data_IF_982402925790
#
_entry.id   IF_982402925790
#
_cell.length_a   1.000
_cell.length_b   1.000
_cell.length_c   1.000
_cell.angle_alpha   90.00
_cell.angle_beta   90.00
_cell.angle_gamma   90.00
#
_symmetry.space_group_name_H-M   'P 1'
#
loop_
_entity.id
_entity.type
_entity.pdbx_description
1 polymer ?
#
# COMPACT_ATOMS: atom_id res chain seq x y z
N UNK A 1 8.84 -23.54 -31.05
CA UNK A 1 10.52 -22.65 -31.25
C UNK A 1 11.75 -23.92 -31.74
N UNK A 2 13.01 -23.28 -32.48
CA UNK A 2 13.73 -23.90 -32.30
C UNK A 2 14.42 -24.31 -31.50
N UNK A 3 15.11 -25.36 -31.13
CA UNK A 3 16.00 -25.23 -29.55
C UNK A 3 17.65 -25.31 -30.38
N UNK A 4 18.10 -24.12 -29.58
CA UNK A 4 19.81 -24.33 -30.31
C UNK A 4 20.45 -25.79 -29.67
N UNK A 5 20.68 -26.67 -30.57
CA UNK A 5 21.35 -28.33 -29.68
C UNK A 5 22.76 -27.93 -29.97
N UNK A 6 23.61 -26.57 -30.41
CA UNK A 6 24.55 -26.67 -30.19
C UNK A 6 25.31 -25.61 -31.59
N UNK A 7 26.70 -24.97 -31.25
CA UNK A 7 26.90 -23.61 -31.39
C UNK A 7 28.67 -24.01 -31.69
N UNK A 8 28.99 -23.92 -32.97
CA UNK A 8 30.78 -24.13 -32.94
C UNK A 8 31.37 -22.51 -33.41
N UNK A 9 32.26 -21.99 -33.08
CA UNK A 9 33.22 -20.86 -33.66
C UNK A 9 34.40 -21.13 -34.52
N UNK A 10 34.66 -21.27 -35.86
CA UNK A 10 35.77 -21.50 -36.15
C UNK A 10 36.36 -19.70 -36.58
N UNK A 11 37.64 -19.92 -36.70
CA UNK A 11 38.13 -18.14 -36.95
C UNK A 11 39.21 -18.61 -37.69
N UNK A 12 39.27 -19.94 -38.55
CA UNK A 12 40.22 -20.14 -39.27
C UNK A 12 40.42 -19.49 -40.79
N UNK A 13 39.05 -19.81 -40.96
CA UNK A 13 38.41 -19.36 -42.53
C UNK A 13 37.69 -17.71 -42.39
N UNK A 14 38.47 -16.61 -42.31
CA UNK A 14 37.11 -15.57 -41.82
C UNK A 14 36.70 -14.80 -42.77
N UNK A 15 37.34 -15.10 -44.10
CA UNK A 15 36.67 -14.93 -45.95
C UNK A 15 36.69 -16.13 -47.08
N UNK A 16 35.33 -16.25 -47.15
CA UNK A 16 35.43 -17.84 -48.28
C UNK A 16 34.01 -16.91 -49.71
N UNK A 17 34.53 -17.51 -50.34
CA UNK A 17 33.60 -17.47 -52.14
C UNK A 17 32.76 -18.69 -51.85
N UNK A 18 32.66 -19.69 -51.16
CA UNK A 18 32.15 -21.09 -51.11
C UNK A 18 31.70 -21.14 -49.69
N UNK A 19 30.42 -21.33 -49.56
CA UNK A 19 29.91 -22.34 -47.68
C UNK A 19 29.25 -23.39 -48.97
N UNK A 20 29.40 -24.53 -47.56
CA UNK A 20 29.06 -25.98 -48.28
C UNK A 20 28.91 -26.94 -46.59
N UNK A 21 28.25 -27.66 -46.35
CA UNK A 21 27.64 -28.39 -45.72
C UNK A 21 28.21 -29.59 -46.14
N UNK A 22 29.43 -30.33 -45.07
CA UNK A 22 29.79 -31.56 -45.54
C UNK A 22 28.57 -32.81 -44.08
N UNK A 23 28.05 -33.64 -44.56
CA UNK A 23 27.88 -34.91 -43.78
C UNK A 23 28.73 -35.79 -44.17
N UNK A 24 29.71 -36.84 -43.07
CA UNK A 24 30.39 -37.87 -43.02
C UNK A 24 29.47 -38.47 -41.76
N UNK A 25 29.08 -39.66 -42.59
CA UNK A 25 27.82 -40.59 -42.08
C UNK A 25 28.98 -42.44 -42.55
N UNK A 26 28.70 -43.03 -41.32
CA UNK A 26 29.49 -44.36 -40.91
C UNK A 26 28.62 -45.71 -41.89
N UNK A 27 27.88 -45.43 -42.67
CA UNK A 27 26.82 -46.23 -43.66
C UNK A 27 26.07 -45.54 -44.77
N UNK A 28 26.08 -46.62 -45.67
CA UNK A 28 25.02 -46.07 -46.86
C UNK A 28 23.61 -45.42 -46.63
N UNK A 29 23.09 -46.38 -45.60
CA UNK A 29 21.60 -46.68 -45.45
C UNK A 29 20.92 -45.23 -44.54
N UNK A 30 21.75 -44.10 -44.47
CA UNK A 30 21.30 -43.08 -43.68
C UNK A 30 21.18 -41.42 -44.62
N UNK A 31 21.39 -42.22 -46.21
CA UNK A 31 21.73 -40.67 -47.10
C UNK A 31 20.47 -39.95 -46.81
N UNK A 32 19.28 -40.91 -46.98
CA UNK A 32 17.93 -39.70 -46.79
C UNK A 32 17.38 -39.22 -45.40
N UNK A 33 18.56 -39.22 -44.84
CA UNK A 33 17.53 -38.67 -43.63
C UNK A 33 18.78 -37.33 -42.60
N UNK A 34 19.81 -36.58 -43.40
CA UNK A 34 19.44 -35.69 -43.11
C UNK A 34 19.06 -34.63 -44.04
N UNK A 35 18.47 -33.58 -43.36
CA UNK A 35 18.04 -32.44 -43.90
C UNK A 35 18.11 -30.83 -43.49
N UNK A 36 18.61 -29.82 -44.29
CA UNK A 36 19.33 -28.89 -44.15
C UNK A 36 17.98 -27.70 -44.91
N UNK A 37 17.35 -26.92 -43.68
CA UNK A 37 16.51 -26.08 -43.96
C UNK A 37 16.85 -24.65 -43.26
N UNK A 38 16.19 -23.54 -43.82
CA UNK A 38 16.72 -22.49 -43.57
C UNK A 38 18.02 -21.91 -43.39
N UNK A 39 18.79 -22.29 -44.44
CA UNK A 39 20.39 -21.69 -44.21
C UNK A 39 20.84 -20.59 -44.54
N UNK A 40 21.67 -19.57 -43.43
CA UNK A 40 21.47 -18.01 -43.81
C UNK A 40 22.71 -17.77 -43.83
N UNK A 41 23.37 -17.51 -44.36
CA UNK A 41 25.05 -16.96 -44.58
C UNK A 41 24.94 -15.42 -44.59
N UNK A 42 25.40 -14.52 -43.80
CA UNK A 42 25.49 -13.33 -44.11
C UNK A 42 26.86 -12.67 -43.61
N UNK A 43 27.13 -11.76 -43.84
CA UNK A 43 28.57 -11.34 -43.20
C UNK A 43 28.50 -11.33 -41.55
N UNK A 44 29.85 -11.43 -41.07
CA UNK A 44 29.65 -11.60 -39.64
C UNK A 44 30.15 -9.53 -39.16
N UNK A 45 29.36 -9.32 -38.93
CA UNK A 45 29.38 -7.69 -38.16
C UNK A 45 29.30 -8.47 -36.73
N UNK A 46 30.93 -7.93 -35.96
CA UNK A 46 31.58 -7.94 -34.66
C UNK A 46 30.59 -7.01 -33.88
N UNK A 47 30.39 -7.25 -32.91
CA UNK A 47 29.64 -6.27 -31.70
C UNK A 47 30.77 -5.57 -31.00
N UNK A 48 30.64 -4.07 -31.12
CA UNK A 48 31.86 -3.34 -30.76
C UNK A 48 30.87 -2.45 -29.98
N UNK A 49 29.90 -2.57 -29.41
CA UNK A 49 29.12 -1.83 -28.33
C UNK A 49 28.96 -2.21 -27.19
N UNK A 50 29.58 -1.55 -26.36
CA UNK A 50 29.65 -1.60 -24.80
C UNK A 50 28.00 -1.55 -23.73
N UNK A 51 28.30 -2.68 -23.23
CA UNK A 51 26.72 -2.92 -22.59
C UNK A 51 26.74 -1.60 -21.80
N UNK A 52 25.16 -1.27 -21.40
CA UNK A 52 24.92 0.25 -20.74
C UNK A 52 23.60 -0.19 -19.20
N UNK A 53 23.77 0.45 -18.60
CA UNK A 53 22.98 0.08 -17.60
C UNK A 53 21.65 0.62 -18.04
N UNK A 54 20.34 0.12 -17.92
CA UNK A 54 18.91 0.08 -18.17
C UNK A 54 18.46 0.36 -17.20
N UNK A 55 18.21 -0.01 -15.45
CA UNK A 55 17.84 0.09 -14.56
C UNK A 55 18.86 0.37 -13.31
N UNK A 56 18.27 0.89 -12.15
CA UNK A 56 19.07 0.35 -10.34
C UNK A 56 17.83 0.40 -10.12
N UNK A 57 17.63 -0.67 -9.39
CA UNK A 57 16.60 -1.26 -8.67
C UNK A 57 16.66 -1.76 -6.92
N UNK A 58 16.30 -0.96 -6.11
CA UNK A 58 16.80 -1.07 -4.76
C UNK A 58 15.98 -2.73 -4.25
N UNK A 59 16.42 -3.64 -3.64
CA UNK A 59 15.71 -4.82 -3.10
C UNK A 59 15.57 -4.79 -1.81
N UNK A 60 16.30 -4.47 -1.31
CA UNK A 60 16.53 -4.14 0.34
C UNK A 60 17.38 -3.11 1.06
N UNK A 61 17.42 -2.95 1.90
CA UNK A 61 18.05 -1.75 2.76
C UNK A 61 19.54 -2.02 2.35
N UNK A 62 19.73 -3.09 1.95
CA UNK A 62 21.70 -3.64 1.19
C UNK A 62 21.99 -3.74 -0.14
N UNK A 63 20.82 -4.44 -0.84
CA UNK A 63 20.95 -5.43 -1.67
C UNK A 63 20.59 -4.07 -2.76
N UNK A 64 21.20 -4.03 -4.55
CA UNK A 64 20.53 -3.66 -5.72
C UNK A 64 20.49 -4.53 -6.74
N UNK A 65 20.21 -4.14 -7.08
CA UNK A 65 19.85 -4.94 -8.87
C UNK A 65 20.38 -4.11 -10.02
N UNK A 66 20.98 -4.24 -10.60
CA UNK A 66 21.70 -3.64 -12.31
C UNK A 66 21.22 -4.49 -13.10
N UNK A 67 20.05 -4.15 -14.12
CA UNK A 67 19.69 -4.43 -15.41
C UNK A 67 20.43 -3.65 -16.53
N UNK A 68 21.21 -4.13 -17.01
CA UNK A 68 21.76 -3.67 -18.35
C UNK A 68 20.96 -4.01 -19.50
N UNK A 69 20.85 -3.60 -20.47
CA UNK A 69 20.29 -3.34 -22.31
C UNK A 69 20.87 -4.62 -22.66
N UNK A 70 21.97 -6.15 -21.85
CA UNK A 70 22.27 -7.15 -23.26
C UNK A 70 23.06 -8.07 -21.58
N UNK A 71 23.14 -9.54 -22.38
CA UNK A 71 24.29 -9.99 -21.41
C UNK A 71 25.50 -9.39 -21.28
N UNK A 72 25.52 -9.87 -19.70
CA UNK A 72 27.42 -9.15 -19.70
C UNK A 72 28.05 -10.49 -19.01
N UNK A 73 29.31 -10.04 -19.19
CA UNK A 73 30.14 -11.36 -19.21
C UNK A 73 30.12 -11.72 -17.30
N UNK A 74 30.58 -13.07 -17.09
CA UNK A 74 30.22 -13.70 -16.05
C UNK A 74 31.45 -12.99 -15.02
N UNK A 75 33.01 -12.93 -15.45
CA UNK A 75 33.73 -12.91 -14.44
C UNK A 75 34.32 -11.47 -14.60
N UNK A 76 34.05 -10.62 -15.60
CA UNK A 76 33.78 -9.13 -15.28
C UNK A 76 32.49 -8.79 -14.20
N UNK A 77 31.03 -8.90 -14.65
CA UNK A 77 30.34 -8.60 -14.27
C UNK A 77 30.21 -9.21 -12.08
N UNK A 78 31.03 -9.83 -11.70
CA UNK A 78 30.68 -10.77 -10.95
C UNK A 78 32.23 -9.72 -9.79
N UNK A 79 33.16 -8.80 -10.09
CA UNK A 79 34.22 -8.01 -9.45
C UNK A 79 33.41 -6.84 -8.91
N UNK A 80 33.63 -6.82 -7.73
CA UNK A 80 32.60 -6.61 -6.53
C UNK A 80 33.43 -4.70 -6.84
N UNK A 81 35.13 -4.89 -7.11
CA UNK A 81 35.58 -3.22 -7.43
C UNK A 81 35.01 -2.79 -9.00
N UNK A 82 34.42 -3.52 -9.87
CA UNK A 82 33.81 -2.52 -10.60
C UNK A 82 32.52 -1.77 -10.43
N UNK A 83 31.85 -1.60 -9.26
CA UNK A 83 30.54 -1.17 -8.98
C UNK A 83 31.43 -0.14 -8.14
N UNK A 84 30.47 1.43 -7.75
CA UNK A 84 30.90 2.19 -6.29
C UNK A 84 29.35 2.23 -6.27
N UNK A 85 28.99 3.10 -5.45
CA UNK A 85 28.03 3.42 -4.97
C UNK A 85 28.19 5.10 -4.02
N UNK A 86 28.17 6.06 -4.18
CA UNK A 86 28.22 7.42 -3.70
C UNK A 86 27.64 7.34 -2.08
N UNK A 87 27.59 8.54 -1.76
CA UNK A 87 26.83 8.99 -0.23
C UNK A 87 27.71 8.05 1.01
N UNK A 88 28.94 7.57 0.88
CA UNK A 88 29.20 6.17 1.43
C UNK A 88 28.85 5.40 1.81
N UNK A 89 28.79 4.70 0.82
CA UNK A 89 27.63 3.81 0.67
C UNK A 89 28.90 2.80 0.18
N UNK A 90 29.64 3.38 -0.54
CA UNK A 90 30.88 2.74 -1.35
C UNK A 90 30.66 1.22 -2.19
N UNK A 91 32.07 0.40 -2.29
CA UNK A 91 31.62 -0.84 -3.17
C UNK A 91 31.28 -1.71 -2.33
N UNK A 92 30.34 -2.91 -3.10
CA UNK A 92 29.47 -4.10 -2.72
C UNK A 92 30.49 -5.11 -2.20
N UNK A 93 29.97 -6.07 -1.18
CA UNK A 93 30.77 -6.30 -0.44
C UNK A 93 30.66 -7.62 -1.71
N UNK A 94 29.56 -8.23 -2.39
CA UNK A 94 29.28 -8.98 -3.17
C UNK A 94 28.64 -8.45 -4.68
N UNK A 95 28.93 -9.13 -6.06
CA UNK A 95 28.20 -8.74 -7.29
C UNK A 95 28.23 -10.09 -7.53
N UNK A 96 26.63 -10.33 -8.16
CA UNK A 96 26.71 -11.86 -8.23
C UNK A 96 25.84 -11.78 -9.72
N UNK A 97 25.94 -12.47 -10.78
CA UNK A 97 25.40 -12.47 -11.86
C UNK A 97 24.12 -13.27 -12.01
N UNK A 98 22.92 -12.89 -12.61
CA UNK A 98 21.68 -13.98 -12.40
C UNK A 98 21.96 -14.94 -13.52
N UNK A 99 21.73 -16.72 -12.66
CA UNK A 99 21.89 -17.42 -13.36
C UNK A 99 20.85 -17.65 -14.65
N UNK A 100 19.76 -16.97 -15.25
CA UNK A 100 18.65 -17.11 -15.74
C UNK A 100 18.60 -15.83 -16.46
N UNK A 101 18.68 -14.52 -15.89
CA UNK A 101 19.25 -13.49 -16.63
C UNK A 101 20.18 -12.88 -16.90
N UNK A 102 21.04 -12.76 -17.63
CA UNK A 102 22.54 -13.23 -18.27
C UNK A 102 22.64 -11.76 -17.96
N UNK A 103 21.30 -11.01 -18.14
CA UNK A 103 22.03 -8.77 -18.21
C UNK A 103 21.34 -8.57 -16.72
N UNK A 104 21.43 -9.68 -15.58
CA UNK A 104 21.21 -8.60 -14.33
C UNK A 104 22.10 -8.66 -13.30
N UNK A 105 22.71 -8.28 -12.51
CA UNK A 105 23.91 -7.79 -11.82
C UNK A 105 23.38 -7.91 -10.41
N UNK A 106 23.05 -8.61 -9.08
CA UNK A 106 22.76 -8.28 -7.86
C UNK A 106 23.97 -8.33 -7.08
N UNK A 107 24.02 -6.55 -6.21
CA UNK A 107 24.96 -6.12 -5.48
C UNK A 107 24.47 -6.41 -4.19
N UNK A 108 25.21 -6.74 -3.15
CA UNK A 108 24.75 -6.56 -1.77
C UNK A 108 26.01 -5.47 -1.15
N UNK A 109 25.40 -4.66 -0.35
CA UNK A 109 26.13 -3.97 0.51
C UNK A 109 26.53 -4.23 1.95
N UNK A 110 27.82 -3.38 2.76
CA UNK A 110 28.06 -4.05 4.06
C UNK A 110 26.99 -2.94 4.79
N UNK A 111 27.10 -1.77 4.38
CA UNK A 111 26.56 -0.58 4.76
C UNK A 111 25.06 -0.81 4.93
N UNK A 112 24.27 -0.12 5.12
CA UNK A 112 22.39 0.36 4.58
C UNK A 112 22.51 1.58 3.86
N UNK A 113 21.91 1.12 2.67
CA UNK A 113 21.58 2.30 1.87
C UNK A 113 20.61 3.91 2.52
N UNK A 114 21.12 4.54 2.17
CA UNK A 114 20.90 5.89 2.69
C UNK A 114 19.48 5.94 2.47
N UNK A 115 18.07 5.93 3.32
CA UNK A 115 16.93 5.97 2.91
C UNK A 115 16.37 7.93 2.65
N UNK A 116 15.60 8.11 1.53
CA UNK A 116 15.08 8.70 0.62
C UNK A 116 16.12 10.02 0.36
N UNK A 117 17.17 9.36 -0.34
CA UNK A 117 19.09 9.79 -1.05
C UNK A 117 18.95 9.54 -2.01
N UNK A 118 19.24 10.79 -3.25
CA UNK A 118 19.49 9.93 -4.39
C UNK A 118 21.04 9.60 -4.14
N UNK A 119 20.89 8.40 -4.79
CA UNK A 119 22.15 7.62 -4.64
C UNK A 119 23.01 8.03 -6.32
N UNK A 120 24.16 7.50 -6.55
CA UNK A 120 24.66 7.49 -8.00
C UNK A 120 25.56 6.01 -7.62
N UNK A 121 25.12 5.18 -8.88
CA UNK A 121 25.78 4.02 -9.20
C UNK A 121 26.73 4.38 -9.61
N UNK A 122 28.20 4.17 -10.03
CA UNK A 122 28.75 3.67 -11.25
C UNK A 122 29.44 2.81 -11.20
N UNK A 123 30.16 2.41 -12.66
CA UNK A 123 30.19 0.91 -12.73
C UNK A 123 31.22 1.22 -13.76
N UNK A 124 32.82 0.42 -13.99
CA UNK A 124 33.47 0.82 -14.73
C UNK A 124 34.06 -1.01 -14.63
N UNK A 125 34.77 -1.53 -15.95
CA UNK A 125 35.36 -2.57 -15.93
C UNK A 125 34.32 -3.98 -16.33
N UNK A 126 32.89 -3.50 -16.15
CA UNK A 126 32.12 -4.49 -16.94
C UNK A 126 31.88 -5.30 -18.52
N UNK A 127 32.04 -6.47 -18.57
CA UNK A 127 32.14 -6.74 -20.51
C UNK A 127 30.96 -6.82 -20.62
N UNK A 128 30.50 -6.99 -22.15
CA UNK A 128 29.55 -7.94 -22.88
C UNK A 128 30.32 -9.57 -23.02
N UNK A 129 29.29 -9.88 -23.85
CA UNK A 129 29.85 -11.57 -24.19
C UNK A 129 30.98 -11.23 -25.53
N UNK A 130 31.06 -10.00 -25.87
CA UNK A 130 32.03 -9.97 -27.37
C UNK A 130 33.18 -9.11 -26.35
N UNK A 131 33.46 -8.92 -25.67
CA UNK A 131 34.18 -8.17 -24.84
C UNK A 131 34.41 -6.63 -24.26
N UNK A 132 33.55 -6.26 -25.25
CA UNK A 132 33.39 -4.14 -24.58
C UNK A 132 33.13 -4.03 -23.58
N UNK A 133 33.85 -3.28 -23.19
CA UNK A 133 33.81 -2.90 -21.44
C UNK A 133 33.36 -1.31 -21.65
N UNK A 134 32.34 -1.54 -20.57
CA UNK A 134 31.73 -0.29 -19.98
C UNK A 134 33.09 0.62 -19.16
N UNK A 135 33.18 1.73 -19.74
CA UNK A 135 33.72 2.80 -18.82
C UNK A 135 32.71 3.72 -18.59
N UNK A 136 33.17 4.47 -17.30
CA UNK A 136 32.30 5.38 -16.39
C UNK A 136 30.59 5.11 -16.43
N UNK A 137 29.86 4.24 -16.50
CA UNK A 137 28.20 3.84 -16.81
C UNK A 137 27.72 4.13 -15.52
N UNK A 138 26.79 4.78 -15.00
CA UNK A 138 26.21 5.50 -14.10
C UNK A 138 24.78 5.49 -14.28
N UNK A 139 24.09 5.46 -13.58
CA UNK A 139 22.72 5.23 -12.87
C UNK A 139 22.17 5.82 -11.43
N UNK A 140 21.68 6.97 -11.87
CA UNK A 140 20.74 7.27 -10.39
C UNK A 140 19.67 6.35 -10.26
N UNK A 141 19.82 5.97 -8.60
CA UNK A 141 18.67 5.31 -7.81
C UNK A 141 18.35 6.04 -6.55
N UNK A 142 17.41 5.18 -5.68
CA UNK A 142 16.58 5.75 -4.75
C UNK A 142 16.60 4.84 -3.76
N UNK A 143 17.31 4.47 -2.50
CA UNK A 143 16.22 3.54 -1.27
C UNK A 143 15.17 4.18 -0.87
N UNK A 144 13.94 3.92 -1.14
CA UNK A 144 12.94 4.46 -0.40
C UNK A 144 11.98 3.88 0.22
N UNK A 145 11.52 4.08 1.35
CA UNK A 145 10.42 3.59 2.87
C UNK A 145 9.71 4.48 3.01
N UNK A 146 8.65 3.85 2.84
CA UNK A 146 7.02 4.95 2.81
C UNK A 146 6.88 4.95 4.45
N UNK A 147 6.61 6.82 4.61
CA UNK A 147 6.23 6.81 5.99
C UNK A 147 4.88 7.34 5.78
N UNK A 148 3.98 7.36 6.89
CA UNK A 148 2.52 7.88 6.59
C UNK A 148 2.55 9.17 5.75
N UNK A 149 1.58 9.24 4.76
CA UNK A 149 0.95 10.11 4.17
C UNK A 149 1.93 10.57 2.76
N UNK A 150 3.12 9.56 2.53
CA UNK A 150 4.07 9.84 1.24
C UNK A 150 2.96 9.80 0.12
N UNK A 151 2.24 8.52 -0.15
CA UNK A 151 0.98 8.71 -0.92
C UNK A 151 -0.17 8.92 0.15
N UNK A 152 -1.00 9.64 -0.73
CA UNK A 152 -2.49 9.53 0.25
C UNK A 152 -3.67 9.08 -0.70
N UNK A 153 -4.63 8.10 0.00
CA UNK A 153 -5.92 7.94 -1.00
C UNK A 153 -6.72 9.34 -0.77
N UNK A 154 -6.61 10.40 -2.26
CA UNK A 154 -6.95 11.05 -2.95
C UNK A 154 -8.58 11.31 -3.11
N UNK A 155 -9.38 10.60 -3.76
CA UNK A 155 -10.60 10.00 -4.13
C UNK A 155 -10.88 8.92 -3.82
N UNK A 156 -11.98 8.70 -3.66
CA UNK A 156 -12.83 7.36 -3.79
C UNK A 156 -14.01 7.38 -4.40
N UNK A 157 -14.58 6.17 -5.08
CA UNK A 157 -15.31 6.01 -6.26
C UNK A 157 -16.35 4.81 -5.24
N UNK A 158 -17.03 4.67 -4.16
CA UNK A 158 -17.30 3.48 -3.98
C UNK A 158 -18.44 3.28 -4.37
N UNK A 159 -19.77 4.52 -4.95
CA UNK A 159 -21.06 4.09 -5.32
C UNK A 159 -20.81 4.33 -6.92
N UNK A 160 -20.84 3.46 -7.80
CA UNK A 160 -20.61 4.43 -9.74
C UNK A 160 -22.36 4.47 -9.99
N UNK A 161 -23.14 4.03 -9.22
CA UNK A 161 -24.64 4.17 -10.10
C UNK A 161 -25.61 4.77 -9.02
N UNK A 162 -26.27 5.52 -9.62
CA UNK A 162 -26.79 6.35 -11.06
C UNK A 162 -25.64 6.41 -11.61
N UNK A 163 -24.95 6.08 -12.30
CA UNK A 163 -24.17 7.06 -13.63
C UNK A 163 -23.98 8.29 -13.82
N UNK A 164 -23.52 9.21 -13.65
CA UNK A 164 -23.02 10.48 -13.98
C UNK A 164 -22.51 10.98 -15.50
N UNK A 165 -20.69 10.34 -15.20
CA UNK A 165 -20.20 10.86 -16.38
C UNK A 165 -18.98 9.92 -16.45
N UNK A 166 -18.66 8.87 -15.28
CA UNK A 166 -17.64 8.16 -15.17
C UNK A 166 -18.17 6.94 -15.13
N UNK A 167 -16.99 5.89 -15.77
CA UNK A 167 -17.36 4.06 -15.77
C UNK A 167 -18.14 3.75 -14.86
N UNK A 168 -19.20 2.37 -14.91
CA UNK A 168 -19.62 1.96 -13.35
C UNK A 168 -19.16 0.76 -12.53
N UNK A 169 -17.64 1.82 -11.98
CA UNK A 169 -16.86 0.64 -11.47
C UNK A 169 -16.21 0.90 -10.65
N UNK A 170 -16.04 0.82 -9.58
CA UNK A 170 -15.48 1.47 -8.36
C UNK A 170 -13.96 1.59 -8.36
N UNK A 171 -13.47 2.34 -7.56
CA UNK A 171 -11.84 3.02 -7.93
C UNK A 171 -11.72 3.77 -6.56
N UNK A 172 -10.11 3.69 -6.54
CA UNK A 172 -9.52 4.66 -5.18
C UNK A 172 -8.38 5.47 -6.03
N UNK A 173 -8.19 6.58 -6.49
CA UNK A 173 -7.36 7.26 -7.02
C UNK A 173 -6.05 8.15 -5.47
N UNK A 174 -4.47 7.18 -5.85
CA UNK A 174 -3.42 7.25 -4.81
C UNK A 174 -2.94 9.11 -5.91
N UNK A 175 -1.74 9.83 -4.68
CA UNK A 175 -1.33 11.02 -4.93
C UNK A 175 -0.08 10.65 -4.03
N UNK A 176 0.78 11.22 -5.09
CA UNK A 176 1.86 11.06 -4.52
C UNK A 176 2.40 12.39 -3.50
N UNK A 177 2.26 12.47 -2.24
CA UNK A 177 2.30 13.93 -1.42
C UNK A 177 4.01 14.23 -1.22
N UNK A 178 5.13 13.31 -1.27
CA UNK A 178 6.25 13.28 -0.66
C UNK A 178 6.95 13.92 -2.45
N UNK A 179 8.08 14.33 -2.09
CA UNK A 179 8.85 14.88 -2.96
C UNK A 179 10.04 14.02 -3.38
N UNK A 180 9.45 12.58 -3.42
CA UNK A 180 10.36 11.18 -3.97
C UNK A 180 9.24 10.85 -4.99
N UNK A 181 10.27 10.60 -6.39
CA UNK A 181 9.22 9.64 -7.51
C UNK A 181 9.24 7.68 -6.62
N UNK A 182 7.91 7.12 -6.57
CA UNK A 182 7.60 6.05 -5.86
C UNK A 182 7.14 5.33 -6.44
N UNK A 183 8.17 4.41 -6.25
CA UNK A 183 7.54 2.99 -7.37
C UNK A 183 6.69 1.76 -6.39
N UNK A 184 5.19 1.55 -6.39
CA UNK A 184 4.00 1.30 -6.30
C UNK A 184 4.50 -0.29 -6.36
N UNK A 185 5.42 -1.10 -6.72
CA UNK A 185 5.81 -2.89 -6.92
C UNK A 185 5.35 -2.74 -5.52
N UNK A 186 4.71 -4.05 -5.04
CA UNK A 186 4.82 -4.51 -3.85
C UNK A 186 3.48 -3.73 -2.87
N UNK A 187 3.07 -2.76 -3.10
CA UNK A 187 2.24 -2.02 -2.64
C UNK A 187 0.89 -2.77 -2.55
N UNK A 188 -0.04 -2.89 -1.33
CA UNK A 188 -1.50 -3.21 -1.75
C UNK A 188 -2.86 -2.27 -0.95
N UNK A 189 -3.83 -2.20 -1.51
CA UNK A 189 -4.69 -2.24 -0.92
C UNK A 189 -5.93 -2.88 0.07
N UNK A 190 -5.86 -2.17 1.42
CA UNK A 190 -6.91 -3.26 2.68
C UNK A 190 -7.90 -2.67 3.01
N UNK A 191 -8.78 -3.60 3.47
CA UNK A 191 -9.91 -3.01 4.42
C UNK A 191 -10.15 -4.05 5.61
N UNK A 192 -11.11 -3.95 6.43
CA UNK A 192 -11.42 -5.42 7.37
C UNK A 192 -11.45 -6.42 6.83
N UNK A 193 -11.84 -6.46 5.29
CA UNK A 193 -12.18 -8.11 5.00
C UNK A 193 -10.58 -8.97 5.00
N UNK A 194 -10.09 -8.26 4.50
CA UNK A 194 -8.45 -8.84 3.62
C UNK A 194 -7.86 -7.45 2.66
N UNK A 195 -6.94 -8.14 2.38
CA UNK A 195 -5.55 -7.23 1.43
C UNK A 195 -6.00 -7.82 0.23
N UNK A 196 -5.70 -6.42 -0.58
CA UNK A 196 -5.69 -6.99 -2.47
C UNK A 196 -4.44 -7.91 -2.79
N UNK A 197 -4.46 -8.03 -4.04
CA UNK A 197 -3.11 -8.33 -4.25
C UNK A 197 -2.13 -7.33 -4.56
N UNK A 198 -0.78 -7.40 -4.96
CA UNK A 198 0.20 -6.45 -4.79
C UNK A 198 -0.46 -5.76 -6.13
N UNK A 199 0.44 -4.21 -6.02
CA UNK A 199 -0.09 -3.66 -7.18
C UNK A 199 1.45 -3.95 -8.14
N UNK A 200 1.59 -3.57 -9.30
CA UNK A 200 2.56 -3.59 -10.14
C UNK A 200 3.66 -2.69 -10.10
N UNK A 201 4.61 -2.75 -11.01
CA UNK A 201 5.51 -1.88 -11.11
C UNK A 201 5.07 -0.46 -11.08
N UNK A 202 4.96 0.50 -10.97
CA UNK A 202 4.77 1.57 -11.71
C UNK A 202 5.15 2.96 -10.98
N UNK A 203 5.82 3.81 -11.13
CA UNK A 203 6.55 5.05 -11.08
C UNK A 203 5.93 5.84 -10.83
N UNK A 204 4.94 6.34 -9.52
CA UNK A 204 4.01 7.55 -9.23
C UNK A 204 5.31 8.69 -8.82
N UNK A 205 5.11 9.53 -9.63
CA UNK A 205 5.72 10.76 -9.84
C UNK A 205 5.56 11.39 -8.71
N UNK A 206 6.36 12.29 -7.79
CA UNK A 206 5.83 13.54 -7.18
C UNK A 206 5.11 14.30 -7.71
N UNK A 207 3.71 14.40 -7.06
CA UNK A 207 2.73 15.53 -7.21
C UNK A 207 1.66 14.81 -8.15
N UNK A 208 1.87 13.30 -8.83
CA UNK A 208 1.14 12.74 -9.61
C UNK A 208 0.09 11.59 -9.02
N UNK A 209 -0.72 11.13 -9.88
CA UNK A 209 -1.76 10.33 -9.82
C UNK A 209 -1.78 8.99 -10.27
N UNK A 210 -2.64 8.25 -9.27
CA UNK A 210 -2.71 6.94 -10.56
C UNK A 210 -4.12 6.24 -9.78
N UNK A 211 -4.94 5.74 -10.83
CA UNK A 211 -6.22 5.22 -10.17
C UNK A 211 -5.71 4.02 -10.13
N UNK A 212 -6.43 2.82 -8.71
CA UNK A 212 -6.23 1.66 -8.89
C UNK A 212 -7.27 1.45 -8.72
N UNK A 213 -8.13 0.44 -9.83
CA UNK A 213 -9.55 -0.67 -9.65
C UNK A 213 -8.82 -1.87 -10.20
N UNK A 214 -10.20 -2.77 -10.23
CA UNK A 214 -10.28 -3.95 -10.90
C UNK A 214 -9.55 -4.28 -11.52
N UNK A 215 -9.27 -5.29 -12.34
CA UNK A 215 -8.45 -5.59 -14.09
C UNK A 215 -8.94 -5.47 -14.81
N UNK A 216 -10.53 -5.50 -14.78
CA UNK A 216 -11.07 -5.34 -15.64
C UNK A 216 -11.84 -4.32 -16.38
N UNK A 217 -11.69 -2.99 -15.67
CA UNK A 217 -11.67 -2.06 -15.56
C UNK A 217 -10.66 -0.94 -15.89
N UNK A 218 -9.48 -1.42 -15.70
CA UNK A 218 -7.85 -0.77 -16.26
C UNK A 218 -7.99 0.09 -17.09
N UNK A 219 -8.41 -0.71 -18.41
CA UNK A 219 -8.86 -0.10 -20.06
C UNK A 219 -9.59 0.94 -20.61
N UNK A 220 -11.00 1.27 -19.00
CA UNK A 220 -11.88 1.98 -19.54
C UNK A 220 -11.05 3.59 -18.18
N UNK A 221 -10.69 3.06 -17.31
CA UNK A 221 -9.98 3.97 -16.35
C UNK A 221 -8.89 4.89 -17.16
N UNK A 222 -8.10 3.98 -18.07
CA UNK A 222 -6.67 4.43 -18.56
C UNK A 222 -7.11 5.83 -19.47
N UNK A 223 -8.74 5.57 -19.96
CA UNK A 223 -8.96 6.90 -20.53
C UNK A 223 -9.14 8.52 -19.89
N UNK A 224 -8.68 8.00 -18.90
CA UNK A 224 -9.01 9.53 -18.18
C UNK A 224 -7.47 9.94 -17.27
N UNK A 225 -6.57 9.02 -17.63
CA UNK A 225 -5.00 9.07 -16.87
C UNK A 225 -4.40 7.43 -16.54
N UNK A 226 -3.10 7.85 -15.93
CA UNK A 226 -2.45 6.58 -15.40
C UNK A 226 -3.77 5.71 -14.14
N UNK A 227 -3.86 4.84 -14.56
CA UNK A 227 -4.55 3.26 -14.29
C UNK A 227 -3.74 1.98 -13.92
N UNK A 228 -4.02 1.48 -12.89
CA UNK A 228 -3.35 0.33 -12.62
C UNK A 228 -4.36 -0.49 -12.21
N UNK A 229 -4.26 -2.02 -11.99
CA UNK A 229 -5.09 -3.12 -11.84
C UNK A 229 -4.35 -3.90 -9.63
N UNK A 230 -4.81 -4.17 -9.52
CA UNK A 230 -4.65 -5.06 -8.41
C UNK A 230 -5.89 -6.63 -8.61
N UNK A 231 -5.50 -7.54 -8.19
CA UNK A 231 -5.92 -8.59 -7.70
C UNK A 231 -6.56 -8.72 -6.87
N UNK A 232 -8.36 -8.84 -6.75
CA UNK A 232 -8.70 -8.87 -5.38
C UNK A 232 -9.21 -7.45 -4.92
N UNK A 233 -9.53 -6.10 -5.92
CA UNK A 233 -9.50 -5.08 -5.44
C UNK A 233 -11.17 -5.25 -4.17
N UNK A 234 -10.33 -4.53 -3.27
CA UNK A 234 -11.42 -4.38 -2.03
C UNK A 234 -12.92 -3.62 -3.14
N UNK A 235 -13.81 -4.30 -2.98
CA UNK A 235 -15.11 -3.88 -3.30
C UNK A 235 -14.88 -2.82 -2.06
N UNK A 236 -15.59 -1.97 -2.45
CA UNK A 236 -16.08 -0.87 -1.20
C UNK A 236 -17.31 -0.89 -1.06
N UNK A 237 -17.62 -0.61 0.01
CA UNK A 237 -19.34 -0.45 1.03
C UNK A 237 -19.69 1.41 0.63
N UNK A 238 -20.82 1.43 0.31
CA UNK A 238 -21.18 2.25 -0.44
C UNK A 238 -21.74 3.69 0.98
N UNK A 239 -22.03 2.86 2.22
CA UNK A 239 -22.37 4.05 3.14
C UNK A 239 -21.19 4.24 3.84
N UNK A 240 -20.65 3.00 4.68
CA UNK A 240 -18.70 3.63 5.02
C UNK A 240 -18.03 1.86 5.33
N UNK A 241 -16.86 2.82 4.87
CA UNK A 241 -15.66 1.44 4.91
C UNK A 241 -14.05 2.10 5.29
N UNK A 242 -13.26 0.83 6.08
CA UNK A 242 -12.27 1.81 6.35
C UNK A 242 -11.46 1.24 5.32
N UNK A 243 -10.72 1.62 4.68
CA UNK A 243 -9.81 1.33 3.57
C UNK A 243 -8.44 2.31 3.63
N UNK A 244 -6.94 1.02 3.81
CA UNK A 244 -6.06 1.63 4.07
C UNK A 244 -4.91 1.45 3.14
N UNK A 245 -4.02 2.19 2.45
CA UNK A 245 -2.93 1.79 1.68
C UNK A 245 -1.76 1.11 2.45
N UNK A 246 -1.12 0.26 2.17
CA UNK A 246 0.53 -0.48 2.73
C UNK A 246 1.74 -0.46 1.52
N UNK A 247 2.58 -0.07 1.96
CA UNK A 247 3.97 0.22 1.04
C UNK A 247 4.29 -1.40 0.93
N UNK A 248 4.87 -1.42 0.48
CA UNK A 248 5.60 -3.05 0.40
C UNK A 248 6.35 -3.85 1.56
N UNK A 249 6.64 -3.26 2.37
CA UNK A 249 7.20 -3.37 3.56
C UNK A 249 5.99 -4.07 4.83
N UNK A 250 4.43 -3.46 4.36
CA UNK A 250 3.31 -3.92 5.02
C UNK A 250 2.98 -2.60 5.90
N UNK A 251 3.76 -1.76 6.06
CA UNK A 251 3.78 0.03 6.46
C UNK A 251 2.26 0.64 6.08
N UNK A 252 1.41 0.99 7.21
CA UNK A 252 0.13 1.57 6.79
C UNK A 252 0.98 3.00 6.51
N UNK A 253 0.39 3.66 5.64
CA UNK A 253 0.84 4.71 4.85
C UNK A 253 -0.06 5.45 4.73
N UNK A 254 -1.41 4.99 4.40
CA UNK A 254 -2.81 6.47 4.91
C UNK A 254 -4.25 5.03 5.29
N UNK A 255 -4.70 5.52 5.90
CA UNK A 255 -5.80 4.44 5.98
C UNK A 255 -7.72 5.80 6.16
N UNK A 256 -8.23 5.88 5.38
CA UNK A 256 -9.48 6.61 5.28
C UNK A 256 -10.60 5.86 5.44
N UNK A 257 -11.53 5.95 6.51
CA UNK A 257 -12.92 5.70 7.77
C UNK A 257 -13.88 6.53 7.09
N UNK A 258 -14.04 6.68 5.82
CA UNK A 258 -15.20 7.72 4.97
C UNK A 258 -16.46 6.66 5.35
N UNK A 259 -17.09 7.54 5.63
CA UNK A 259 -19.31 7.86 5.82
C UNK A 259 -19.64 8.52 4.86
N UNK A 260 -21.05 7.36 4.55
CA UNK A 260 -21.95 8.16 3.22
C UNK A 260 -22.23 9.51 3.84
N UNK A 261 -22.08 10.25 5.03
CA UNK A 261 -22.05 11.52 5.23
C UNK A 261 -20.87 12.66 5.34
N UNK A 262 -19.95 12.43 4.43
CA UNK A 262 -18.97 13.11 4.05
C UNK A 262 -19.57 13.67 2.92
N UNK A 263 -20.58 13.11 2.08
CA UNK A 263 -20.67 13.81 0.58
C UNK A 263 -21.32 15.10 0.66
N UNK A 264 -21.97 15.41 2.27
CA UNK A 264 -22.26 16.55 2.71
C UNK A 264 -23.22 17.17 1.40
N UNK A 265 -23.97 16.26 0.86
CA UNK A 265 -24.98 16.59 -0.41
C UNK A 265 -25.67 15.13 -0.36
N UNK A 266 -27.41 15.53 -0.67
CA UNK A 266 -28.44 14.86 -0.03
C UNK A 266 -28.45 13.78 -1.93
N UNK A 267 -28.29 14.25 -2.84
CA UNK A 267 -28.20 14.00 -4.02
C UNK A 267 -26.83 13.63 -4.42
N UNK A 268 -26.18 13.64 -4.30
CA UNK A 268 -24.91 12.77 -4.53
C UNK A 268 -24.43 11.64 -3.41
N UNK A 269 -24.92 11.90 -2.37
CA UNK A 269 -24.69 10.63 -1.53
C UNK A 269 -25.51 9.00 -2.23
N UNK A 270 -26.15 9.25 -2.93
CA UNK A 270 -26.89 8.03 -3.45
C UNK A 270 -26.42 7.86 -4.97
N UNK A 271 -25.20 7.76 -5.28
CA UNK A 271 -24.25 7.17 -6.40
C UNK A 271 -23.59 8.19 -7.42
N UNK A 272 -23.02 7.76 -8.30
CA UNK A 272 -22.45 8.44 -9.52
C UNK A 272 -21.52 9.80 -8.64
N UNK A 273 -21.12 9.99 -7.87
CA UNK A 273 -20.13 10.97 -7.70
C UNK A 273 -18.93 10.28 -6.57
N UNK A 274 -18.12 10.66 -6.91
CA UNK A 274 -17.15 10.81 -5.85
C UNK A 274 -16.69 11.75 -4.47
N UNK A 275 -16.39 10.93 -3.72
CA UNK A 275 -15.27 11.60 -2.83
C UNK A 275 -14.20 12.00 -2.45
N UNK A 276 -13.97 13.50 -2.33
CA UNK A 276 -12.26 13.69 -2.62
C UNK A 276 -12.50 14.82 -1.29
N UNK A 277 -10.94 14.31 -1.28
CA UNK A 277 -9.80 15.27 -0.42
C UNK A 277 -9.70 16.21 -0.71
N UNK A 278 -10.07 17.51 0.26
CA UNK A 278 -10.19 19.14 0.15
C UNK A 278 -8.45 19.61 0.14
N UNK A 279 -8.03 18.79 1.31
CA UNK A 279 -6.21 19.52 1.27
C UNK A 279 -5.66 18.30 1.42
N UNK A 280 -4.96 17.82 1.11
CA UNK A 280 -3.70 16.43 0.96
C UNK A 280 -2.61 16.82 1.52
N UNK A 281 -2.35 18.22 2.36
CA UNK A 281 -1.48 18.24 3.45
C UNK A 281 -2.04 18.17 5.17
N UNK A 282 -3.49 18.14 4.80
CA UNK A 282 -4.24 17.25 6.07
C UNK A 282 -4.71 16.07 5.71
N UNK A 283 -3.85 14.85 5.60
CA UNK A 283 -4.55 13.69 4.77
C UNK A 283 -5.20 13.07 6.32
N UNK A 284 -5.23 13.50 7.47
CA UNK A 284 -5.75 12.10 8.58
C UNK A 284 -6.81 13.13 9.32
N UNK A 285 -7.14 14.47 8.65
CA UNK A 285 -8.36 14.87 9.36
C UNK A 285 -9.42 14.55 8.48
N UNK A 286 -10.80 13.90 8.94
CA UNK A 286 -11.52 12.51 8.86
C UNK A 286 -12.31 13.23 7.56
N UNK A 287 -13.84 13.62 8.07
CA UNK A 287 -15.01 14.09 7.78
C UNK A 287 -14.62 15.74 7.33
N UNK A 288 -14.16 16.57 7.84
CA UNK A 288 -14.06 17.98 7.70
C UNK A 288 -13.01 18.52 6.21
N UNK A 289 -12.24 17.07 6.14
CA UNK A 289 -11.48 17.08 4.75
C UNK A 289 -11.80 16.54 4.03
N UNK A 290 -13.22 15.89 3.91
CA UNK A 290 -13.43 15.32 2.18
C UNK A 290 -14.92 16.10 2.55
N UNK A 291 -15.25 15.83 0.45
CA UNK A 291 -16.56 16.30 0.29
C UNK A 291 -16.70 15.80 -0.92
N UNK A 292 -17.83 15.24 -1.74
CA UNK A 292 -18.26 14.80 -2.53
C UNK A 292 -17.88 15.64 -3.82
N UNK A 293 -17.39 15.53 -5.32
CA UNK A 293 -17.07 15.92 -6.03
C UNK A 293 -18.17 17.04 -6.64
N UNK A 294 -17.39 17.84 -7.42
CA UNK A 294 -18.28 19.22 -8.28
C UNK A 294 -17.96 18.93 -9.60
N UNK A 295 -17.25 18.34 -9.59
CA UNK A 295 -16.75 18.10 -11.45
C UNK A 295 -18.35 17.68 -11.97
N UNK A 296 -18.50 18.08 -13.27
CA UNK A 296 -19.69 17.67 -13.71
C UNK A 296 -19.85 16.02 -14.03
N UNK A 297 -18.47 15.66 -13.93
CA UNK A 297 -18.40 14.20 -14.65
C UNK A 297 -18.57 12.97 -13.23
N UNK A 298 -18.96 13.60 -11.91
CA UNK A 298 -19.49 12.88 -10.81
C UNK A 298 -17.50 12.61 -10.28
N UNK A 299 -16.30 13.11 -10.88
CA UNK A 299 -15.39 12.88 -10.06
C UNK A 299 -14.28 13.27 -10.98
N UNK A 300 -13.01 13.44 -10.18
CA UNK A 300 -11.59 14.21 -10.92
C UNK A 300 -10.54 13.10 -10.98
N UNK A 301 -10.75 11.55 -11.51
CA UNK A 301 -10.03 10.70 -11.75
C UNK A 301 -8.90 11.21 -12.40
N UNK A 302 -7.28 11.00 -12.40
CA UNK A 302 -6.17 11.08 -12.70
C UNK A 302 -5.49 12.93 -12.87
N UNK A 303 -6.59 13.80 -11.97
CA UNK A 303 -6.26 15.30 -11.93
C UNK A 303 -6.89 15.67 -10.70
N UNK A 304 -6.05 16.60 -10.35
CA UNK A 304 -6.25 17.22 -9.14
C UNK A 304 -8.12 17.70 -8.73
N UNK A 305 -8.22 17.18 -7.62
CA UNK A 305 -9.44 17.41 -6.89
C UNK A 305 -10.40 18.11 -7.29
N UNK A 306 -12.00 17.80 -7.52
CA UNK A 306 -12.72 19.44 -8.21
C UNK A 306 -12.97 20.61 -6.72
N UNK A 307 -12.79 19.79 -5.60
CA UNK A 307 -13.00 20.31 -4.00
C UNK A 307 -11.37 20.90 -3.87
N UNK A 308 -10.69 20.89 -3.77
CA UNK A 308 -9.07 21.09 -3.41
C UNK A 308 -9.22 22.49 -3.49
N UNK A 309 -8.91 23.08 -1.56
CA UNK A 309 -8.53 24.28 -1.04
C UNK A 309 -7.67 23.81 0.26
N UNK A 310 -7.38 24.93 0.46
CA UNK A 310 -6.79 25.26 1.58
C UNK A 310 -7.56 24.66 2.73
N UNK A 311 -7.38 23.61 3.87
CA UNK A 311 -8.50 23.36 4.87
C UNK A 311 -7.44 23.07 5.85
N UNK A 312 -6.78 24.21 6.58
CA UNK A 312 -6.03 24.31 7.84
C UNK A 312 -7.33 23.71 8.95
N UNK A 313 -6.37 22.08 9.31
CA UNK A 313 -6.69 21.74 10.61
C UNK A 313 -5.92 22.44 11.75
N UNK A 314 -7.03 23.03 12.33
CA UNK A 314 -6.38 24.01 13.72
C UNK A 314 -7.98 23.22 15.68
N UNK A 315 -8.19 22.37 15.04
CA UNK A 315 -9.03 21.35 15.73
C UNK A 315 -8.25 20.78 16.68
N UNK A 316 -8.17 20.79 17.99
CA UNK A 316 -7.99 19.96 18.98
C UNK A 316 -8.70 18.56 19.15
N UNK A 317 -7.84 17.53 18.91
CA UNK A 317 -8.43 16.44 19.14
C UNK A 317 -9.18 16.05 20.78
N UNK A 318 -10.47 14.95 21.05
CA UNK A 318 -10.82 15.26 22.34
C UNK A 318 -11.41 13.72 22.51
N UNK A 319 -10.65 14.08 24.12
CA UNK A 319 -11.63 12.60 24.11
C UNK A 319 -12.89 12.11 24.05
N UNK A 320 -13.17 11.31 23.40
CA UNK A 320 -14.84 11.03 23.67
C UNK A 320 -15.65 9.83 24.35
N UNK A 321 -14.85 8.79 24.72
CA UNK A 321 -14.63 7.48 25.22
C UNK A 321 -13.82 7.29 25.79
N UNK A 322 -13.43 6.17 27.41
CA UNK A 322 -12.96 5.42 27.74
C UNK A 322 -13.39 4.43 27.85
N UNK A 323 -12.89 3.18 28.30
CA UNK A 323 -13.69 2.01 28.80
C UNK A 323 -12.64 0.50 28.61
N UNK A 324 -12.75 -0.20 30.16
CA UNK A 324 -11.61 -0.96 29.79
C UNK A 324 -12.34 -2.36 29.07
N UNK A 325 -11.39 -2.83 28.65
CA UNK A 325 -11.17 -4.33 28.01
C UNK A 325 -10.95 -5.55 28.71
N UNK A 326 -10.22 -5.31 29.65
CA UNK A 326 -9.84 -6.14 30.57
C UNK A 326 -9.28 -5.64 32.08
N UNK A 327 -9.03 -6.18 32.89
CA UNK A 327 -8.64 -5.17 34.28
C UNK A 327 -7.40 -4.48 34.23
N UNK A 328 -6.53 -4.88 33.50
CA UNK A 328 -5.26 -3.99 33.31
C UNK A 328 -5.49 -3.29 31.65
N UNK A 329 -6.53 -3.41 30.83
CA UNK A 329 -6.49 -2.76 29.50
C UNK A 329 -7.64 -1.56 29.32
N UNK A 330 -7.30 -0.33 28.94
CA UNK A 330 -8.00 0.67 28.10
C UNK A 330 -8.40 1.08 26.92
N UNK A 331 -9.27 0.83 26.11
CA UNK A 331 -9.39 1.73 24.84
C UNK A 331 -9.75 2.83 25.36
N UNK A 332 -9.32 3.53 24.57
CA UNK A 332 -9.75 5.46 24.29
C UNK A 332 -9.85 5.83 22.73
N UNK A 333 -10.89 6.46 23.08
CA UNK A 333 -11.76 6.75 21.56
C UNK A 333 -11.27 8.59 21.62
N UNK A 334 -10.89 8.75 20.60
CA UNK A 334 -11.09 10.39 20.15
C UNK A 334 -12.08 10.09 18.97
N UNK A 335 -12.61 11.55 18.76
CA UNK A 335 -13.40 12.49 17.55
C UNK A 335 -12.41 12.29 16.36
N UNK A 336 -10.95 12.11 16.36
CA UNK A 336 -10.33 12.58 15.19
C UNK A 336 -9.13 11.58 15.54
N UNK A 337 -7.99 11.81 14.29
CA UNK A 337 -7.08 10.41 14.02
C UNK A 337 -6.11 11.33 15.33
N UNK A 338 -5.08 10.43 15.92
CA UNK A 338 -4.40 11.02 16.90
C UNK A 338 -2.75 10.23 16.11
N UNK A 339 -2.05 11.28 16.93
CA UNK A 339 -0.81 10.83 16.17
C UNK A 339 0.45 9.85 16.93
N UNK A 340 0.44 8.97 16.54
CA UNK A 340 1.00 7.53 16.32
C UNK A 340 2.46 7.35 17.57
N UNK A 341 2.90 8.66 17.84
CA UNK A 341 4.22 9.35 18.30
C UNK A 341 4.06 9.67 19.64
N UNK A 342 2.82 10.94 20.13
CA UNK A 342 2.79 11.05 20.55
C UNK A 342 1.85 10.15 21.79
N UNK A 343 0.82 9.16 20.64
CA UNK A 343 0.02 8.60 21.82
C UNK A 343 1.02 7.22 22.22
N UNK A 344 1.63 7.08 21.75
CA UNK A 344 2.46 5.83 22.50
C UNK A 344 3.32 6.21 23.77
N UNK A 345 3.48 7.86 24.34
CA UNK A 345 3.80 8.02 25.61
C UNK A 345 3.13 8.04 26.70
N UNK A 346 3.33 7.27 27.53
CA UNK A 346 2.52 6.38 28.93
C UNK A 346 2.80 8.06 29.69
N UNK A 347 3.36 8.68 29.91
CA UNK A 347 3.41 9.45 30.82
C UNK A 347 2.52 10.93 30.12
N UNK A 348 1.34 10.85 28.68
CA UNK A 348 0.60 11.68 28.43
C UNK A 348 -0.77 11.14 28.67
N UNK A 349 -0.78 10.26 29.76
CA UNK A 349 -1.98 9.44 30.24
C UNK A 349 -2.14 9.08 31.60
N UNK A 350 -3.11 9.74 32.47
CA UNK A 350 -3.15 9.59 33.74
C UNK A 350 -4.64 9.12 34.57
N UNK A 351 -4.34 8.34 35.60
CA UNK A 351 -5.89 7.36 36.00
C UNK A 351 -5.42 7.61 37.34
N UNK A 352 -6.60 7.93 38.24
CA UNK A 352 -6.10 8.01 39.79
C UNK A 352 -6.16 6.73 40.08
N UNK A 353 -4.94 5.96 40.68
CA UNK A 353 -5.39 5.18 41.64
C UNK A 353 -5.11 3.46 40.66
N UNK A 354 -4.47 2.16 41.27
CA UNK A 354 -4.87 0.74 40.67
C UNK A 354 -6.06 0.43 40.08
N UNK A 355 -6.51 -0.10 39.19
CA UNK A 355 -8.16 -0.40 38.72
C UNK A 355 -8.77 -1.41 39.72
N UNK A 356 -9.60 -0.88 40.73
CA UNK A 356 -9.87 -2.05 41.37
C UNK A 356 -11.57 -2.11 40.81
N UNK A 357 -11.72 -3.48 40.93
CA UNK A 357 -13.24 -3.81 40.15
C UNK A 357 -13.91 -3.51 40.58
N UNK A 358 -15.33 -2.80 39.66
CA UNK A 358 -16.64 -2.29 40.42
C UNK A 358 -16.74 -0.81 40.84
N UNK A 359 -15.19 -0.17 40.80
CA UNK A 359 -14.90 1.09 40.60
C UNK A 359 -14.72 1.90 39.37
N UNK A 360 -15.44 2.95 39.42
CA UNK A 360 -15.00 4.56 38.24
C UNK A 360 -13.91 4.97 38.66
N UNK A 361 -13.15 5.26 37.77
CA UNK A 361 -12.33 6.33 37.56
C UNK A 361 -12.51 7.36 36.51
N UNK A 362 -11.62 8.42 36.68
CA UNK A 362 -11.13 9.04 35.84
C UNK A 362 -10.05 9.69 34.99
N UNK A 363 -9.73 9.01 33.83
CA UNK A 363 -8.80 9.30 33.02
C UNK A 363 -8.48 10.34 32.43
N UNK A 364 -7.28 11.05 32.49
CA UNK A 364 -6.78 12.17 31.99
C UNK A 364 -5.85 11.98 30.62
N UNK A 365 -6.14 12.56 29.64
CA UNK A 365 -4.84 12.62 28.37
C UNK A 365 -4.97 14.30 28.37
N UNK A 366 -3.18 14.11 28.63
CA UNK A 366 -2.40 15.80 28.39
C UNK A 366 -1.66 16.06 26.88
N UNK A 367 -1.23 15.02 26.79
CA UNK A 367 0.44 15.02 25.43
C UNK A 367 0.02 14.43 24.54
N UNK A 368 -1.40 14.10 24.32
CA UNK A 368 -2.06 13.58 22.91
C UNK A 368 -2.25 14.28 22.01
N UNK A 369 -1.62 14.55 20.75
CA UNK A 369 -1.64 15.20 19.98
C UNK A 369 -2.44 14.60 18.34
N UNK A 370 -3.32 15.41 17.39
CA UNK A 370 -3.47 14.95 16.07
C UNK A 370 -2.18 15.19 15.41
N UNK A 371 -2.37 14.84 14.14
CA UNK A 371 -0.97 14.56 13.09
C UNK A 371 -0.85 15.63 12.38
N UNK A 372 -1.54 16.76 13.07
CA UNK A 372 -0.62 18.33 12.84
C UNK A 372 -0.62 18.79 13.66
N UNK A 373 -0.24 18.30 14.67
CA UNK A 373 0.83 18.47 15.91
C UNK A 373 -0.42 19.59 17.08
N UNK A 374 -1.89 19.66 16.50
CA UNK A 374 -2.76 19.90 17.75
C UNK A 374 -3.05 19.05 18.81
N UNK A 375 -2.58 19.85 20.13
CA UNK A 375 -2.93 19.25 21.60
C UNK A 375 -4.15 19.10 21.93
N UNK A 376 -4.05 17.75 22.22
CA UNK A 376 -5.62 17.45 23.15
C UNK A 376 -6.61 18.80 23.71
N UNK A 377 -7.91 18.50 23.50
CA UNK A 377 -8.35 19.47 24.22
C UNK A 377 -8.71 19.85 25.86
N UNK A 378 -8.30 20.38 26.71
CA UNK A 378 -8.17 20.54 27.88
C UNK A 378 -9.62 20.65 28.66
N UNK A 379 -10.63 21.17 27.60
CA UNK A 379 -11.87 20.95 28.04
C UNK A 379 -12.83 19.46 27.78
N UNK A 380 -11.84 18.68 26.83
CA UNK A 380 -12.27 17.52 26.59
C UNK A 380 -11.11 16.63 26.74
N UNK A 381 -10.66 16.61 27.63
CA UNK A 381 -9.63 15.18 27.43
C UNK A 381 -9.76 14.52 28.98
N UNK A 382 -10.91 14.40 28.93
CA UNK A 382 -11.19 13.39 30.32
C UNK A 382 -11.79 12.60 30.27
N UNK A 383 -12.37 11.28 30.88
CA UNK A 383 -13.42 10.40 30.69
C UNK A 383 -13.79 9.69 31.78
N UNK A 384 -14.69 9.02 32.49
CA UNK A 384 -14.93 8.28 33.60
C UNK A 384 -14.65 6.75 32.33
N UNK A 385 -13.88 5.59 33.26
CA UNK A 385 -13.53 4.24 32.86
C UNK A 385 -13.81 3.42 34.41
N UNK A 386 -14.83 2.41 33.99
CA UNK A 386 -15.22 1.79 34.82
C UNK A 386 -14.20 0.16 34.75
N UNK A 387 -13.31 -0.16 36.01
CA UNK A 387 -13.49 -1.64 35.66
C UNK A 387 -14.32 -2.76 36.21
N UNK A 388 -15.10 -3.01 35.62
CA UNK A 388 -16.49 -4.11 35.57
C UNK A 388 -15.73 -5.04 36.63
N UNK A 389 -17.07 -5.29 37.94
CA UNK A 389 -17.47 -5.90 38.42
C UNK A 389 -18.06 -7.00 38.51
N UNK A 390 -18.07 -8.70 38.93
CA UNK A 390 -19.16 -9.81 38.74
C UNK A 390 -20.33 -8.97 39.05
N UNK A 391 -21.20 -9.37 37.48
CA UNK A 391 -22.33 -9.30 37.97
C UNK A 391 -23.24 -10.40 38.86
N UNK A 392 -23.70 -10.28 39.59
CA UNK A 392 -24.51 -10.72 41.14
C UNK A 392 -26.18 -11.05 40.76
N UNK A 393 -26.84 -11.36 41.33
CA UNK A 393 -28.07 -11.93 41.03
C UNK A 393 -28.65 -10.57 42.08
N UNK A 394 -29.51 -10.06 40.60
CA UNK A 394 -30.23 -8.54 40.70
C UNK A 394 -29.54 -7.45 40.70
N UNK A 395 -28.11 -7.45 40.42
CA UNK A 395 -27.22 -6.78 40.08
C UNK A 395 -28.36 -5.84 39.41
N UNK A 396 -28.70 -6.60 37.84
CA UNK A 396 -29.56 -6.08 36.70
C UNK A 396 -30.82 -6.30 37.11
N UNK A 397 -32.00 -5.66 37.24
CA UNK A 397 -33.12 -6.17 36.93
C UNK A 397 -34.22 -5.47 35.53
N UNK A 398 -35.12 -6.23 34.78
CA UNK A 398 -35.93 -5.46 33.81
C UNK A 398 -36.97 -4.22 34.71
N UNK A 399 -36.06 -3.44 34.17
CA UNK A 399 -37.47 -1.67 35.03
C UNK A 399 -38.45 -1.18 33.72
N UNK A 400 -38.55 -1.35 32.72
CA UNK A 400 -39.78 -1.75 31.77
C UNK A 400 -39.30 -2.37 30.67
N UNK A 401 -40.84 -2.59 30.14
CA UNK A 401 -41.50 -3.56 29.26
C UNK A 401 -42.28 -2.98 28.19
N UNK A 402 -41.83 -2.58 26.82
CA UNK A 402 -42.83 -2.21 26.17
C UNK A 402 -42.90 -3.07 25.12
N UNK A 403 -44.43 -4.07 25.05
CA UNK A 403 -44.80 -4.87 24.12
C UNK A 403 -45.60 -4.93 23.22
N UNK A 404 -46.21 -3.69 23.26
CA UNK A 404 -47.65 -2.88 22.34
C UNK A 404 -47.12 -1.95 21.82
N UNK A 405 -46.14 -1.57 21.07
CA UNK A 405 -46.06 -0.07 20.53
C UNK A 405 -46.93 0.72 19.89
N UNK A 406 -47.10 1.70 19.60
CA UNK A 406 -47.49 2.70 18.68
C UNK A 406 -47.07 2.01 17.51
N UNK A 407 -48.11 2.20 16.19
CA UNK A 407 -47.72 2.20 14.98
C UNK A 407 -46.40 2.55 14.59
N UNK A 408 -45.66 1.36 13.90
CA UNK A 408 -44.09 1.74 13.42
C UNK A 408 -43.47 2.37 14.74
N UNK A 409 -43.65 1.98 15.46
CA UNK A 409 -42.75 1.71 17.24
C UNK A 409 -41.90 0.21 17.32
N UNK A 410 -41.11 0.39 17.82
CA UNK A 410 -40.57 -0.88 18.43
C UNK A 410 -40.78 -1.56 19.96
N UNK A 411 -40.84 -2.39 19.85
CA UNK A 411 -40.80 -3.03 21.10
C UNK A 411 -39.75 -3.07 22.11
N UNK A 412 -39.61 -2.81 23.12
CA UNK A 412 -38.30 -2.91 23.79
C UNK A 412 -38.35 -3.53 25.65
N UNK A 413 -37.05 -4.05 26.20
CA UNK A 413 -36.69 -3.93 27.29
C UNK A 413 -35.91 -3.36 28.00
N UNK A 414 -36.26 -2.46 29.27
CA UNK A 414 -35.03 -1.36 29.86
C UNK A 414 -34.56 -2.67 30.61
N UNK A 415 -33.33 -2.29 30.98
CA UNK A 415 -32.64 -2.92 31.98
C UNK A 415 -32.06 -1.92 33.12
N UNK A 416 -32.37 -1.46 34.21
CA UNK A 416 -31.90 -1.10 35.28
C UNK A 416 -30.23 -1.68 35.74
N UNK A 417 -29.46 -0.80 36.23
CA UNK A 417 -28.59 -1.61 37.21
C UNK A 417 -28.98 -0.76 38.52
N UNK A 418 -29.27 -1.83 39.59
CA UNK A 418 -29.01 -1.03 41.06
C UNK A 418 -28.05 -1.49 41.67
N UNK A 419 -27.21 -1.95 41.25
CA UNK A 419 -25.82 -1.83 42.00
C UNK A 419 -25.02 -0.75 41.87
N UNK A 420 -23.65 -0.50 42.25
CA UNK A 420 -23.10 0.64 42.67
C UNK A 420 -21.81 0.17 42.10
N UNK A 421 -21.73 -1.03 41.19
CA UNK A 421 -21.01 -1.59 40.14
C UNK A 421 -20.94 -1.23 38.59
N UNK A 422 -20.06 -1.05 37.60
CA UNK A 422 -19.49 -1.02 36.49
C UNK A 422 -20.42 -2.49 36.02
N UNK A 423 -21.23 -2.83 35.92
CA UNK A 423 -21.11 -4.12 35.12
C UNK A 423 -21.47 -3.97 33.07
N UNK A 424 -20.80 -5.55 32.93
CA UNK A 424 -20.40 -5.80 31.30
C UNK A 424 -21.62 -6.90 31.11
N UNK A 425 -22.31 -6.25 30.79
CA UNK A 425 -23.47 -7.26 29.84
C UNK A 425 -22.89 -8.15 28.65
N UNK A 426 -21.60 -8.07 28.75
CA UNK A 426 -21.17 -9.43 27.37
C UNK A 426 -21.53 -10.24 28.08
N UNK A 427 -21.92 -11.54 27.27
CA UNK A 427 -22.46 -12.72 27.54
C UNK A 427 -23.12 -12.54 28.77
N UNK A 428 -24.07 -11.39 28.48
CA UNK A 428 -25.32 -11.60 29.41
C UNK A 428 -26.95 -12.07 28.49
N UNK A 429 -27.70 -13.09 28.81
CA UNK A 429 -29.00 -12.92 28.42
C UNK A 429 -30.19 -12.61 28.51
N UNK A 430 -31.08 -12.02 27.47
CA UNK A 430 -32.71 -11.58 27.56
C UNK A 430 -33.12 -12.84 27.04
N UNK A 431 -33.83 -13.76 27.90
CA UNK A 431 -34.89 -14.89 28.11
C UNK A 431 -36.15 -14.63 28.64
N UNK A 432 -37.19 -15.04 27.40
CA UNK A 432 -38.69 -15.36 27.67
C UNK A 432 -39.10 -16.91 28.68
N UNK A 433 -39.90 -16.73 29.02
CA UNK A 433 -40.26 -18.18 30.19
C UNK A 433 -39.92 -19.86 29.39
N UNK A 434 -39.71 -19.95 27.88
CA UNK A 434 -39.62 -20.33 26.82
C UNK A 434 -38.22 -20.10 26.72
N UNK A 435 -36.88 -21.49 27.36
CA UNK A 435 -35.84 -21.32 27.45
C UNK A 435 -34.99 -21.37 25.87
N UNK A 436 -35.78 -21.92 25.06
CA UNK A 436 -35.91 -22.28 23.39
C UNK A 436 -35.58 -21.02 22.81
N UNK A 437 -35.90 -19.60 23.27
CA UNK A 437 -35.30 -18.30 22.54
C UNK A 437 -34.74 -17.75 23.06
N UNK A 438 -33.34 -17.45 23.69
CA UNK A 438 -32.29 -16.66 24.25
C UNK A 438 -31.81 -15.78 22.63
N UNK A 439 -32.19 -14.97 23.50
CA UNK A 439 -31.83 -13.30 22.11
C UNK A 439 -30.48 -13.08 23.41
N UNK A 440 -29.42 -13.02 22.30
CA UNK A 440 -27.74 -12.43 22.98
C UNK A 440 -28.32 -11.05 22.69
N UNK A 441 -27.29 -10.18 24.04
CA UNK A 441 -27.25 -9.03 24.15
C UNK A 441 -26.28 -7.93 23.47
#
# INVERSE_FOLDING_TARGET
>A
GFVTEGTVTDALYTTSAFFGISVRQSTASFFGRHFFDDIEVKNFVPDIIPPSIVSVSTISATQVDVLYNESVDLISSQVSGNYAVDNGVGVPISAVRDATNTSLVHLTFAAQLPVRVNLLLTVNGVKDLAGNTLVNGSRSFSFFIGTPFDIVIDEIFADPTPQVGLPTNEWIELRNTSSFDIDLAGWRLGKSTGLSGTMPSHILRKDSFVIVCASSFVGAMAAFGPAISVTSFPSLNNDEDLIYLLSKEGRNIHAVNYNISWYKNELKKDGGWSLEMIDTKNPCTGMSNWKASIDAKGGTPARKNSVDAVNADVTAPKLVRAFATTPTSIILIFDENTDSSSAAIAANYSISNALVSGTVYTITVTGVRDCKGNLVSTSANTSLVGNFGNLLRADIVINEILFNPKPAAEDYVELYNRSNKIINLKNTYLANRNTSNIVSS
#
